data_IF_160700761140
#
_entry.id   IF_160700761140
#
_cell.length_a   1.000
_cell.length_b   1.000
_cell.length_c   1.000
_cell.angle_alpha   90.00
_cell.angle_beta   90.00
_cell.angle_gamma   90.00
#
_symmetry.space_group_name_H-M   'P 1'
#
loop_
_entity.id
_entity.type
_entity.pdbx_description
1 polymer ?
#
# COMPACT_ATOMS: atom_id res chain seq x y z
N UNK A 1 -27.39 13.68 -65.80
CA UNK A 1 -26.77 12.91 -64.89
C UNK A 1 -27.08 14.29 -63.32
N UNK A 2 -27.71 14.11 -62.51
CA UNK A 2 -27.44 15.30 -61.14
C UNK A 2 -26.31 15.98 -61.09
N UNK A 3 -25.90 17.20 -61.20
CA UNK A 3 -24.89 17.78 -60.60
C UNK A 3 -24.94 17.82 -58.61
N UNK A 4 -24.54 16.96 -58.37
CA UNK A 4 -24.20 16.28 -56.71
C UNK A 4 -23.81 17.92 -56.05
N UNK A 5 -24.57 18.43 -55.33
CA UNK A 5 -24.08 19.96 -55.46
C UNK A 5 -23.19 19.60 -53.95
N UNK A 6 -21.80 19.83 -54.56
CA UNK A 6 -19.99 19.74 -53.87
C UNK A 6 -20.02 20.22 -52.84
N UNK A 7 -20.65 21.24 -52.83
CA UNK A 7 -20.62 22.33 -50.92
C UNK A 7 -21.25 21.47 -50.02
N UNK A 8 -22.61 20.78 -50.19
CA UNK A 8 -23.25 19.81 -49.31
C UNK A 8 -22.40 18.89 -48.79
N UNK A 9 -21.78 18.08 -49.63
CA UNK A 9 -21.05 16.46 -49.90
C UNK A 9 -19.77 17.15 -49.18
N UNK A 10 -19.40 18.34 -49.38
CA UNK A 10 -18.20 18.72 -48.67
C UNK A 10 -18.05 19.24 -47.11
N UNK A 11 -19.69 19.72 -46.81
CA UNK A 11 -20.09 20.23 -45.41
C UNK A 11 -20.15 18.46 -44.37
N UNK A 12 -20.90 17.49 -44.90
CA UNK A 12 -21.06 16.30 -44.78
C UNK A 12 -19.55 15.73 -44.63
N UNK A 13 -18.59 16.11 -45.17
CA UNK A 13 -17.25 15.49 -45.11
C UNK A 13 -16.74 15.72 -44.01
N UNK A 14 -16.68 17.27 -44.09
CA UNK A 14 -15.47 18.37 -42.97
C UNK A 14 -15.90 17.58 -41.41
N UNK A 15 -17.62 17.88 -41.63
CA UNK A 15 -18.42 17.29 -40.21
C UNK A 15 -18.15 15.69 -39.60
N UNK A 16 -17.85 14.64 -40.47
CA UNK A 16 -17.21 13.43 -40.33
C UNK A 16 -16.05 13.32 -39.74
N UNK A 17 -15.19 14.09 -40.46
CA UNK A 17 -13.92 14.38 -39.86
C UNK A 17 -13.52 15.04 -39.07
N UNK A 18 -14.33 16.30 -38.56
CA UNK A 18 -14.70 16.42 -36.95
C UNK A 18 -15.14 15.64 -36.10
N UNK A 19 -16.33 14.84 -36.13
CA UNK A 19 -16.37 13.96 -35.63
C UNK A 19 -15.23 12.56 -35.01
N UNK A 20 -14.64 12.47 -36.13
CA UNK A 20 -13.50 11.34 -35.89
C UNK A 20 -12.44 11.84 -34.93
N UNK A 21 -12.04 13.16 -35.46
CA UNK A 21 -10.65 13.82 -34.79
C UNK A 21 -11.57 14.19 -32.85
N UNK A 22 -12.93 14.23 -32.77
CA UNK A 22 -12.92 14.46 -31.62
C UNK A 22 -13.21 13.21 -30.78
N UNK A 23 -13.64 12.30 -31.34
CA UNK A 23 -14.03 10.44 -31.15
C UNK A 23 -12.47 10.00 -30.82
N UNK A 24 -11.33 10.07 -31.70
CA UNK A 24 -9.78 9.86 -31.29
C UNK A 24 -9.37 10.73 -30.13
N UNK A 25 -9.43 12.12 -30.24
CA UNK A 25 -8.68 12.78 -29.08
C UNK A 25 -8.84 12.29 -27.73
N UNK A 26 -11.22 11.84 -27.54
CA UNK A 26 -11.48 11.51 -26.65
C UNK A 26 -10.81 10.43 -26.00
N UNK A 27 -10.71 9.58 -26.87
CA UNK A 27 -10.41 7.84 -26.52
C UNK A 27 -8.87 8.41 -25.67
N UNK A 28 -7.45 9.31 -26.68
CA UNK A 28 -6.85 9.05 -26.45
C UNK A 28 -6.55 9.35 -24.80
N UNK A 29 -7.37 11.02 -24.44
CA UNK A 29 -7.71 11.69 -23.43
C UNK A 29 -8.21 10.61 -22.49
N UNK A 30 -9.24 10.17 -22.29
CA UNK A 30 -9.79 8.85 -21.72
C UNK A 30 -8.69 7.59 -21.47
N UNK A 31 -7.79 7.38 -22.27
CA UNK A 31 -6.61 6.67 -21.99
C UNK A 31 -5.46 7.02 -21.04
N UNK A 32 -5.22 8.87 -21.22
CA UNK A 32 -4.12 8.91 -20.35
C UNK A 32 -5.23 9.38 -18.91
N UNK A 33 -6.46 10.19 -19.17
CA UNK A 33 -6.29 9.42 -17.78
C UNK A 33 -6.71 8.30 -16.90
N UNK A 34 -7.20 7.34 -17.53
CA UNK A 34 -7.03 6.05 -17.12
C UNK A 34 -5.87 5.78 -16.43
N UNK A 35 -4.52 6.01 -17.12
CA UNK A 35 -3.62 5.35 -16.80
C UNK A 35 -3.26 6.60 -15.30
N UNK A 36 -3.26 7.99 -15.25
CA UNK A 36 -2.87 8.68 -14.10
C UNK A 36 -3.56 8.18 -12.95
N UNK A 37 -4.90 7.36 -12.93
CA UNK A 37 -5.37 6.58 -11.70
C UNK A 37 -4.75 5.76 -10.97
N UNK A 38 -4.58 5.18 -12.09
CA UNK A 38 -3.65 3.29 -11.52
C UNK A 38 -2.57 3.20 -10.61
N UNK A 39 -2.80 3.46 -9.62
CA UNK A 39 -1.41 2.72 -8.24
C UNK A 39 -1.35 1.77 -7.99
N UNK A 40 -1.03 1.05 -8.69
CA UNK A 40 -1.67 -0.37 -8.23
C UNK A 40 -0.51 -0.63 -6.88
N UNK A 41 0.90 -0.29 -7.14
CA UNK A 41 1.66 -0.77 -5.69
C UNK A 41 3.05 0.09 -5.22
N UNK A 42 2.71 1.04 -5.45
CA UNK A 42 3.72 2.65 -5.30
C UNK A 42 3.71 2.70 -3.77
N UNK A 43 5.21 2.55 -3.39
CA UNK A 43 5.59 3.37 -1.95
C UNK A 43 5.59 4.66 -2.15
N UNK A 44 4.51 5.28 -1.07
CA UNK A 44 5.40 6.54 -0.99
C UNK A 44 5.80 6.79 0.32
N UNK A 45 6.45 8.24 0.16
CA UNK A 45 7.61 8.62 1.48
C UNK A 45 6.74 8.32 2.83
N UNK A 46 8.28 8.55 3.65
CA UNK A 46 7.46 9.03 5.13
C UNK A 46 6.50 9.97 5.58
N UNK A 47 4.89 9.60 6.18
CA UNK A 47 4.61 10.83 6.81
C UNK A 47 3.34 11.36 5.43
N UNK A 48 3.05 9.82 4.33
CA UNK A 48 2.22 10.55 3.17
C UNK A 48 1.08 9.97 4.41
N UNK A 49 0.08 10.62 3.65
CA UNK A 49 -1.31 10.26 3.90
C UNK A 49 -2.16 8.98 2.96
N UNK A 50 -3.62 8.17 3.66
CA UNK A 50 -3.85 7.64 2.60
C UNK A 50 -4.02 8.16 1.13
N UNK A 51 -3.89 7.56 0.22
CA UNK A 51 -3.25 7.61 -1.34
C UNK A 51 -4.45 8.37 -1.69
N UNK A 52 -5.74 8.20 -1.51
CA UNK A 52 -6.90 8.78 -2.05
C UNK A 52 -6.46 10.40 -1.58
N UNK A 53 -6.09 10.57 -0.41
CA UNK A 53 -6.47 12.16 0.14
C UNK A 53 -4.63 12.83 -0.10
N UNK A 54 -3.90 12.13 -0.37
CA UNK A 54 -2.33 12.19 -0.54
C UNK A 54 -2.59 12.55 -2.31
N UNK A 55 -3.00 12.28 -3.18
CA UNK A 55 -3.49 12.13 -4.44
C UNK A 55 -4.18 13.96 -4.38
N UNK A 56 -5.07 13.84 -3.73
CA UNK A 56 -5.68 15.70 -3.75
C UNK A 56 -4.40 16.63 -3.35
N UNK A 57 -4.33 16.38 -2.32
CA UNK A 57 -3.37 17.04 -1.57
C UNK A 57 -1.86 17.48 -2.79
N UNK A 58 -1.21 16.54 -2.63
CA UNK A 58 -0.10 16.70 -3.70
C UNK A 58 0.07 17.61 -4.86
N UNK A 59 0.30 19.08 -4.76
CA UNK A 59 0.65 19.48 -5.97
C UNK A 59 1.66 19.02 -7.26
N UNK A 60 2.80 17.95 -6.85
CA UNK A 60 3.99 17.63 -7.72
C UNK A 60 4.74 19.07 -7.17
N UNK A 61 4.93 19.02 -6.46
CA UNK A 61 6.34 20.37 -6.45
C UNK A 61 7.40 19.61 -6.51
N UNK A 62 7.80 18.09 -6.20
CA UNK A 62 9.21 17.66 -6.42
C UNK A 62 9.73 18.13 -5.28
N UNK A 63 9.45 18.97 -4.01
CA UNK A 63 10.54 19.54 -2.95
C UNK A 63 10.93 17.93 -2.15
N UNK A 64 10.02 17.46 -1.44
CA UNK A 64 10.54 15.81 -0.91
C UNK A 64 11.70 15.47 -1.74
N UNK A 65 11.46 15.26 -3.03
CA UNK A 65 12.24 14.48 -3.29
C UNK A 65 13.76 15.30 -3.53
N UNK A 66 13.63 16.36 -3.84
CA UNK A 66 15.28 17.60 -3.39
C UNK A 66 15.53 16.87 -2.49
N UNK A 67 14.51 17.53 -1.26
CA UNK A 67 15.33 17.18 0.20
C UNK A 67 15.75 15.98 0.76
N UNK A 68 15.50 14.61 -0.13
CA UNK A 68 16.02 13.14 0.15
C UNK A 68 17.26 13.19 -0.13
N UNK A 69 17.79 12.73 1.12
CA UNK A 69 19.75 13.01 0.93
C UNK A 69 19.82 11.96 0.45
N UNK A 70 19.13 10.60 0.18
CA UNK A 70 19.72 8.97 -0.63
C UNK A 70 19.06 9.26 -1.68
N UNK A 71 18.74 9.70 -2.57
CA UNK A 71 17.70 9.86 -3.88
C UNK A 71 17.07 8.48 -3.40
N UNK A 72 16.03 8.23 -2.88
CA UNK A 72 15.62 7.50 -2.39
C UNK A 72 13.84 7.59 -3.45
N UNK A 73 13.74 8.93 -3.30
CA UNK A 73 12.25 9.45 -3.85
C UNK A 73 12.88 9.82 -5.17
N UNK A 74 11.53 9.73 -5.92
CA UNK A 74 11.60 9.94 -7.42
C UNK A 74 10.63 10.59 -7.63
N UNK A 75 10.33 11.52 -8.96
CA UNK A 75 8.77 11.65 -9.56
C UNK A 75 8.18 10.50 -10.44
N UNK A 76 7.16 10.22 -10.23
CA UNK A 76 6.75 9.11 -11.37
C UNK A 76 6.72 9.92 -12.79
N UNK A 77 7.02 9.35 -13.81
CA UNK A 77 7.13 9.69 -15.25
C UNK A 77 5.88 9.05 -15.86
N UNK A 78 5.60 9.21 -16.89
CA UNK A 78 4.39 8.82 -17.54
C UNK A 78 4.39 7.54 -18.31
N UNK A 79 5.89 6.98 -17.92
CA UNK A 79 6.47 5.72 -18.09
C UNK A 79 6.23 4.61 -16.85
N UNK A 80 6.10 5.08 -15.57
CA UNK A 80 5.53 4.42 -14.60
C UNK A 80 4.01 4.65 -14.51
N UNK A 81 3.95 2.84 -13.61
CA UNK A 81 2.88 2.41 -13.43
C UNK A 81 2.59 3.35 -12.10
N UNK A 82 2.54 4.66 -12.07
CA UNK A 82 2.23 5.60 -10.64
C UNK A 82 1.74 7.08 -10.92
N UNK A 83 0.57 7.64 -10.42
CA UNK A 83 0.19 8.94 -11.21
C UNK A 83 1.64 9.74 -11.25
N UNK A 84 1.39 10.31 -12.57
CA UNK A 84 2.85 10.98 -13.40
C UNK A 84 2.76 12.39 -12.02
N UNK A 85 4.07 12.20 -11.15
CA UNK A 85 4.71 13.77 -11.01
C UNK A 85 4.25 13.24 -9.40
N UNK A 86 3.75 12.70 -9.27
CA UNK A 86 3.71 12.11 -7.78
C UNK A 86 5.09 11.58 -7.05
N UNK A 87 5.36 11.48 -6.14
CA UNK A 87 6.80 11.25 -5.64
C UNK A 87 6.48 9.37 -5.31
N UNK A 88 7.17 8.93 -5.40
CA UNK A 88 7.18 6.93 -4.97
C UNK A 88 8.72 6.90 -5.07
N UNK A 89 8.87 5.69 -4.06
CA UNK A 89 10.30 4.77 -4.49
C UNK A 89 10.61 3.48 -4.72
N UNK A 90 11.19 2.36 -5.00
CA UNK A 90 11.56 1.37 -5.42
C UNK A 90 12.65 0.55 -4.33
N UNK A 91 12.18 -0.12 -2.99
CA UNK A 91 13.25 -0.77 -2.34
C UNK A 91 13.71 -1.30 -2.59
N UNK A 92 14.17 -2.06 -3.44
CA UNK A 92 14.94 -2.93 -4.34
C UNK A 92 16.13 -2.54 -4.67
N UNK A 93 15.66 -1.05 -5.30
CA UNK A 93 16.44 -0.19 -6.18
C UNK A 93 17.65 0.62 -4.69
N UNK A 94 16.57 1.56 -4.25
CA UNK A 94 17.32 2.15 -3.40
C UNK A 94 16.14 2.32 -1.80
N UNK A 95 15.92 1.96 -0.92
CA UNK A 95 15.38 1.84 0.26
C UNK A 95 15.16 2.84 0.88
N UNK A 96 14.41 3.28 1.70
CA UNK A 96 14.52 4.54 2.81
C UNK A 96 15.18 4.17 3.48
N UNK A 97 16.24 5.16 3.76
CA UNK A 97 16.98 5.25 5.11
C UNK A 97 16.93 5.24 6.51
N UNK A 98 15.77 5.97 6.20
CA UNK A 98 14.76 5.82 7.66
C UNK A 98 15.69 7.05 8.68
N UNK A 99 15.82 8.60 7.91
CA UNK A 99 16.40 9.57 8.48
C UNK A 99 15.91 9.99 9.91
N UNK A 100 16.53 10.39 10.77
CA UNK A 100 16.47 10.80 11.97
C UNK A 100 15.46 12.05 12.07
N UNK A 101 16.14 12.84 11.30
CA UNK A 101 14.89 14.06 11.28
C UNK A 101 14.11 14.59 10.36
N UNK A 102 14.05 13.54 9.15
CA UNK A 102 12.85 12.98 7.85
C UNK A 102 13.02 14.55 7.45
N UNK A 103 13.68 14.89 6.74
CA UNK A 103 13.85 16.39 5.67
C UNK A 103 12.33 16.23 4.46
N UNK A 104 12.50 14.89 4.22
CA UNK A 104 11.46 15.08 3.13
C UNK A 104 10.07 15.06 3.20
N UNK A 105 9.31 15.48 4.93
CA UNK A 105 8.33 15.42 5.36
C UNK A 105 7.99 17.35 5.69
N UNK A 106 8.90 17.85 6.28
CA UNK A 106 8.09 19.49 6.93
C UNK A 106 8.29 20.66 5.85
N UNK A 107 9.24 20.06 4.51
CA UNK A 107 9.01 20.86 3.20
C UNK A 107 8.20 21.01 2.30
N UNK A 108 6.86 19.86 2.69
CA UNK A 108 5.61 19.93 1.99
C UNK A 108 4.82 21.20 2.40
N UNK A 109 4.48 21.74 1.24
CA UNK A 109 3.86 22.98 1.53
C UNK A 109 2.04 22.58 1.16
N UNK A 110 1.53 21.69 1.45
CA UNK A 110 0.08 21.06 1.38
C UNK A 110 -0.08 19.77 2.41
N UNK A 111 0.31 19.81 3.00
CA UNK A 111 0.37 18.71 4.29
C UNK A 111 0.20 17.37 3.16
N UNK A 112 0.65 17.16 2.38
CA UNK A 112 0.06 16.00 1.89
C UNK A 112 0.90 15.05 2.30
N UNK A 113 2.14 15.16 3.06
CA UNK A 113 3.53 14.27 3.84
C UNK A 113 3.05 15.37 5.25
N UNK A 114 2.11 14.45 6.18
CA UNK A 114 1.97 15.48 7.65
C UNK A 114 2.94 15.07 8.50
N UNK A 115 3.24 16.11 9.09
CA UNK A 115 4.58 15.19 10.28
C UNK A 115 3.43 14.62 11.26
N UNK A 116 2.26 15.24 11.76
CA UNK A 116 1.22 14.28 12.64
C UNK A 116 1.16 12.99 12.80
N UNK A 117 1.29 12.26 11.32
CA UNK A 117 1.71 11.33 11.07
C UNK A 117 3.02 10.28 11.73
N UNK A 118 3.62 11.13 11.96
CA UNK A 118 5.32 10.72 12.64
C UNK A 118 5.25 10.95 14.14
N UNK A 119 4.84 11.90 14.45
CA UNK A 119 4.84 12.72 16.18
C UNK A 119 4.30 11.49 17.40
N UNK A 120 5.38 11.42 18.12
CA UNK A 120 5.13 11.02 18.95
C UNK A 120 5.41 12.18 20.11
N UNK A 121 4.84 11.29 21.40
CA UNK A 121 5.16 12.48 22.75
C UNK A 121 5.64 11.42 24.00
N UNK A 122 7.02 12.39 23.95
CA UNK A 122 7.73 11.93 24.64
C UNK A 122 8.30 12.84 25.89
N UNK A 123 8.07 12.47 27.27
CA UNK A 123 8.13 13.60 27.92
C UNK A 123 7.75 15.03 27.88
N UNK A 124 6.21 14.90 27.68
CA UNK A 124 5.62 16.13 27.62
C UNK A 124 6.29 17.09 26.57
N UNK A 125 7.18 16.20 25.21
CA UNK A 125 7.89 17.21 23.89
C UNK A 125 6.81 16.45 23.08
N UNK A 126 6.41 17.06 21.79
CA UNK A 126 6.44 16.49 20.55
C UNK A 126 7.85 16.35 19.71
N UNK A 127 7.86 15.40 19.02
CA UNK A 127 9.20 15.14 18.23
C UNK A 127 8.90 14.10 17.25
N UNK A 128 9.18 14.04 15.94
CA UNK A 128 8.88 13.23 15.38
C UNK A 128 9.65 11.92 15.16
N UNK A 129 9.01 10.98 14.99
CA UNK A 129 9.98 9.97 14.77
C UNK A 129 9.38 8.71 13.53
N UNK A 130 10.94 8.79 13.12
CA UNK A 130 10.64 7.77 11.75
C UNK A 130 10.09 6.92 11.79
N UNK A 131 10.10 6.02 12.85
CA UNK A 131 9.67 4.66 13.29
C UNK A 131 8.52 4.47 13.38
N UNK A 132 7.57 5.66 13.50
CA UNK A 132 5.92 5.62 13.20
C UNK A 132 5.60 5.79 12.04
N UNK A 133 6.31 5.90 10.69
CA UNK A 133 5.81 6.19 9.43
C UNK A 133 5.27 4.72 8.72
N UNK A 134 4.18 4.54 8.21
CA UNK A 134 3.29 3.78 7.60
C UNK A 134 3.97 4.27 5.82
N UNK A 135 4.53 4.10 5.31
CA UNK A 135 5.03 3.47 3.98
C UNK A 135 4.23 2.40 3.55
N UNK A 136 4.72 1.20 3.98
CA UNK A 136 4.38 0.15 3.54
C UNK A 136 4.55 -1.20 4.93
N UNK A 137 4.20 -2.17 3.96
CA UNK A 137 4.43 -3.46 4.64
C UNK A 137 5.20 -4.63 4.42
N UNK A 138 6.03 -5.33 4.68
CA UNK A 138 6.93 -6.03 4.45
C UNK A 138 6.05 -7.58 4.40
N UNK A 139 6.37 -8.38 2.88
CA UNK A 139 5.96 -9.61 3.12
C UNK A 139 6.48 -10.56 2.65
N UNK A 140 6.83 -11.93 2.80
CA UNK A 140 7.62 -13.00 2.75
C UNK A 140 6.68 -13.99 2.04
N UNK A 141 7.55 -13.95 0.58
CA UNK A 141 6.85 -15.42 -0.21
C UNK A 141 8.14 -16.46 0.47
N UNK A 142 7.39 -17.29 1.37
CA UNK A 142 7.93 -18.92 1.65
C UNK A 142 8.66 -19.56 1.00
N UNK A 143 7.79 -19.49 -0.41
CA UNK A 143 8.21 -20.67 -1.30
C UNK A 143 9.75 -20.29 -1.85
N UNK A 144 10.18 -18.81 -1.91
CA UNK A 144 11.12 -18.47 -2.64
C UNK A 144 12.34 -18.01 -1.36
N UNK A 145 11.87 -17.88 -0.43
CA UNK A 145 12.87 -17.59 0.54
C UNK A 145 13.75 -18.73 1.60
N UNK A 146 15.30 -18.45 0.59
CA UNK A 146 16.15 -19.54 1.09
C UNK A 146 16.03 -19.93 2.66
N UNK A 147 16.02 -18.75 3.82
CA UNK A 147 15.79 -19.15 5.01
C UNK A 147 14.62 -20.52 5.35
N UNK A 148 13.44 -20.31 4.77
CA UNK A 148 12.63 -21.89 4.37
C UNK A 148 13.15 -22.88 3.83
N UNK A 149 14.50 -23.04 3.00
CA UNK A 149 14.90 -24.32 2.50
C UNK A 149 15.98 -24.36 3.45
N UNK A 150 16.38 -23.92 4.77
CA UNK A 150 16.97 -24.40 5.62
C UNK A 150 18.65 -23.75 5.49
N UNK A 151 18.83 -22.53 4.79
CA UNK A 151 19.88 -22.06 4.52
C UNK A 151 19.74 -21.04 5.56
N UNK A 152 20.86 -20.90 6.35
CA UNK A 152 20.89 -19.87 7.62
C UNK A 152 21.18 -18.63 7.25
N UNK A 153 20.42 -17.62 6.67
CA UNK A 153 20.24 -16.59 5.40
C UNK A 153 19.40 -15.72 6.52
N UNK A 154 19.68 -14.22 7.60
CA UNK A 154 19.26 -13.41 8.47
C UNK A 154 19.48 -11.97 7.83
N UNK A 155 19.80 -12.11 6.11
CA UNK A 155 19.82 -10.81 5.69
C UNK A 155 18.96 -9.83 5.97
N UNK A 156 17.95 -10.07 5.83
CA UNK A 156 16.79 -9.15 5.80
C UNK A 156 16.61 -8.61 7.21
N UNK A 157 16.89 -9.14 8.52
CA UNK A 157 16.36 -9.04 9.73
C UNK A 157 17.26 -7.93 10.17
N UNK A 158 18.75 -8.45 9.59
CA UNK A 158 19.98 -7.29 9.88
C UNK A 158 20.49 -6.30 9.46
N UNK A 159 19.15 -6.03 8.10
CA UNK A 159 19.44 -4.77 7.50
C UNK A 159 18.09 -4.24 7.89
N UNK A 160 17.16 -4.50 9.15
CA UNK A 160 15.90 -3.92 9.63
C UNK A 160 16.67 -2.96 10.54
N UNK A 161 16.24 -1.69 10.21
CA UNK A 161 16.51 -1.10 11.41
C UNK A 161 15.61 -0.73 12.60
N UNK A 162 14.48 -1.66 12.81
CA UNK A 162 13.68 -2.21 14.04
C UNK A 162 13.49 -3.74 14.34
N UNK A 163 14.88 -4.27 14.47
CA UNK A 163 15.37 -5.76 15.23
C UNK A 163 14.77 -5.92 16.26
N UNK A 164 13.90 -7.33 16.03
CA UNK A 164 13.41 -7.68 17.24
C UNK A 164 11.83 -7.04 17.46
N UNK A 165 11.73 -6.19 16.37
CA UNK A 165 9.99 -4.96 16.66
C UNK A 165 9.18 -5.24 14.90
N UNK A 166 9.93 -5.11 14.02
CA UNK A 166 9.12 -5.13 12.74
C UNK A 166 9.43 -6.29 12.00
N UNK A 167 10.78 -6.72 12.39
CA UNK A 167 11.35 -8.33 11.59
C UNK A 167 11.84 -9.20 12.81
N UNK A 168 11.20 -10.28 13.13
CA UNK A 168 11.22 -11.12 14.19
C UNK A 168 12.35 -12.51 13.83
N UNK A 169 13.29 -13.47 14.15
CA UNK A 169 13.29 -14.91 13.72
C UNK A 169 12.63 -15.61 14.47
N UNK A 170 11.84 -16.62 13.97
CA UNK A 170 11.54 -17.82 14.67
C UNK A 170 12.36 -18.85 14.43
N UNK A 171 12.46 -19.39 15.30
CA UNK A 171 13.46 -20.90 15.33
C UNK A 171 12.78 -21.61 15.47
N UNK A 172 12.51 -22.71 14.51
CA UNK A 172 12.33 -23.98 14.37
C UNK A 172 12.81 -25.25 13.59
N UNK A 173 12.94 -26.06 14.06
CA UNK A 173 13.31 -27.24 14.29
C UNK A 173 13.18 -27.96 12.98
N UNK A 174 14.72 -28.01 12.34
CA UNK A 174 14.56 -28.79 11.00
C UNK A 174 14.44 -30.69 11.33
N UNK A 175 12.76 -31.32 11.52
CA UNK A 175 12.30 -32.62 11.11
C UNK A 175 13.47 -33.56 10.81
N UNK A 176 13.94 -32.86 9.28
CA UNK A 176 14.58 -33.90 8.69
C UNK A 176 15.98 -34.34 9.26
N UNK A 177 16.43 -33.55 9.85
CA UNK A 177 17.90 -33.61 10.71
C UNK A 177 18.67 -33.34 11.77
N UNK A 178 17.33 -32.95 12.70
CA UNK A 178 17.24 -32.98 14.10
C UNK A 178 18.69 -32.05 14.87
N UNK A 179 19.52 -31.41 13.76
CA UNK A 179 20.62 -30.97 14.44
C UNK A 179 20.35 -29.06 13.96
N UNK A 180 19.81 -28.82 12.70
CA UNK A 180 20.10 -27.34 12.28
C UNK A 180 18.40 -27.01 12.82
N UNK A 181 18.38 -25.79 13.27
CA UNK A 181 16.88 -24.86 13.46
C UNK A 181 17.03 -23.87 12.02
N UNK A 182 15.80 -23.98 11.66
CA UNK A 182 15.33 -23.05 10.52
C UNK A 182 15.18 -21.50 11.47
N UNK A 183 16.10 -20.91 10.44
CA UNK A 183 15.92 -18.63 11.17
C UNK A 183 14.50 -18.33 10.08
N UNK A 184 13.27 -18.42 10.73
CA UNK A 184 11.97 -17.95 9.75
C UNK A 184 12.37 -16.32 9.77
N UNK A 185 12.07 -15.84 9.02
CA UNK A 185 11.61 -13.90 9.49
C UNK A 185 10.62 -14.13 9.49
N UNK A 186 9.72 -13.75 10.12
CA UNK A 186 8.53 -13.07 10.48
C UNK A 186 8.42 -11.80 10.92
N UNK A 187 7.69 -11.28 9.82
CA UNK A 187 7.03 -9.85 9.85
C UNK A 187 5.99 -9.24 10.83
N UNK A 188 6.07 -8.35 11.46
CA UNK A 188 5.26 -7.79 12.52
C UNK A 188 4.62 -6.15 11.62
N UNK A 189 3.58 -6.59 11.14
CA UNK A 189 3.08 -5.19 10.39
C UNK A 189 2.08 -4.53 10.66
N UNK A 190 2.48 -4.17 12.61
CA UNK A 190 2.10 -3.47 13.10
C UNK A 190 3.19 -2.45 13.33
N UNK A 191 4.50 -2.67 13.69
CA UNK A 191 5.96 -1.68 13.36
C UNK A 191 6.54 -2.26 12.23
N UNK A 192 6.20 -2.87 11.03
CA UNK A 192 6.46 -2.40 9.87
C UNK A 192 6.69 -1.16 9.37
N UNK A 193 7.64 -0.02 8.96
CA UNK A 193 7.43 0.98 8.32
C UNK A 193 7.19 0.60 7.03
N UNK A 194 7.83 0.15 6.52
CA UNK A 194 8.02 -0.18 4.98
C UNK A 194 8.94 0.60 4.39
N UNK A 195 9.67 0.41 4.85
CA UNK A 195 11.17 1.39 4.19
C UNK A 195 12.02 0.68 3.89
N UNK A 196 11.72 -0.27 3.24
CA UNK A 196 12.58 -1.67 1.41
C UNK A 196 13.83 -1.83 2.33
N UNK A 197 14.18 -1.58 3.25
CA UNK A 197 15.73 -2.01 3.71
C UNK A 197 15.53 -3.36 3.23
N UNK A 198 14.68 -4.48 4.08
CA UNK A 198 14.75 -6.09 4.09
C UNK A 198 14.37 -6.37 2.55
N UNK A 199 13.84 -5.64 1.92
CA UNK A 199 14.03 -6.09 0.13
C UNK A 199 15.20 -6.01 -0.78
N UNK A 200 15.99 -4.46 -0.30
CA UNK A 200 16.85 -4.00 -0.94
C UNK A 200 17.95 -5.08 -0.33
N UNK A 201 17.97 -5.53 0.60
CA UNK A 201 19.08 -6.38 1.32
C UNK A 201 18.81 -8.48 1.06
N UNK A 202 17.59 -8.74 0.19
CA UNK A 202 17.58 -10.09 0.19
C UNK A 202 18.45 -10.69 -0.80
N UNK A 203 19.24 -11.73 -0.70
CA UNK A 203 19.64 -12.38 -1.75
C UNK A 203 19.59 -12.92 -2.85
N UNK A 204 18.28 -13.16 -2.68
CA UNK A 204 17.59 -13.95 -3.57
C UNK A 204 17.52 -12.87 -5.34
N UNK A 205 17.70 -13.62 -6.67
CA UNK A 205 17.34 -12.59 -7.81
C UNK A 205 16.64 -11.53 -8.07
N UNK A 206 15.21 -12.33 -7.40
CA UNK A 206 14.18 -11.50 -7.52
C UNK A 206 14.01 -11.54 -6.03
N UNK A 207 13.38 -10.79 -4.71
CA UNK A 207 13.31 -10.86 -3.58
C UNK A 207 12.49 -11.39 -2.80
N UNK A 208 12.63 -12.18 -2.10
CA UNK A 208 11.79 -13.05 -1.64
C UNK A 208 11.09 -12.28 -0.48
N UNK A 209 11.42 -11.18 -0.13
CA UNK A 209 10.75 -10.20 1.07
C UNK A 209 10.57 -8.99 0.17
N UNK A 210 9.17 -8.84 -0.10
CA UNK A 210 8.56 -7.26 -0.78
C UNK A 210 7.55 -6.60 0.16
N UNK A 211 8.07 -4.86 0.03
CA UNK A 211 7.33 -4.58 0.42
C UNK A 211 5.81 -3.69 -0.19
N UNK A 212 4.84 -3.81 0.55
CA UNK A 212 3.87 -3.56 -0.59
C UNK A 212 3.51 -2.30 0.08
N UNK A 213 1.95 -1.68 -0.30
CA UNK A 213 1.05 -0.79 0.00
C UNK A 213 0.30 -1.52 1.35
N UNK A 214 -0.29 -0.42 2.52
CA UNK A 214 -0.43 -1.53 3.77
C UNK A 214 -2.05 -1.94 2.98
N UNK A 215 -2.76 -1.29 2.46
CA UNK A 215 -4.36 -1.29 1.31
C UNK A 215 -4.35 -2.42 0.49
N UNK A 216 -2.88 -2.90 0.36
CA UNK A 216 -2.87 -4.27 -0.67
C UNK A 216 -2.21 -5.39 0.04
N UNK A 217 -1.66 -5.23 1.23
CA UNK A 217 -0.65 -6.41 1.81
C UNK A 217 -2.02 -6.66 3.39
N UNK A 218 -2.51 -5.36 3.89
CA UNK A 218 -3.32 -5.82 4.99
C UNK A 218 -4.62 -6.39 4.85
N UNK A 219 -5.05 -7.52 5.34
CA UNK A 219 -6.42 -7.46 5.32
C UNK A 219 -7.44 -6.68 6.13
N UNK A 220 -9.06 -6.73 6.30
CA UNK A 220 -9.43 -6.14 7.04
C UNK A 220 -10.96 -6.87 7.74
N UNK A 221 -11.24 -7.12 8.60
CA UNK A 221 -12.08 -7.88 9.40
C UNK A 221 -13.48 -7.02 9.22
N UNK A 222 -14.40 -7.76 8.98
CA UNK A 222 -16.14 -7.24 9.18
C UNK A 222 -16.24 -7.36 10.50
N UNK A 223 -17.78 -6.54 10.86
CA UNK A 223 -18.48 -6.07 11.89
C UNK A 223 -18.73 -7.55 12.66
N UNK A 224 -18.84 -8.87 11.78
CA UNK A 224 -19.54 -10.55 12.02
C UNK A 224 -18.19 -11.24 12.72
N UNK A 225 -17.20 -10.29 12.83
CA UNK A 225 -15.57 -10.85 13.70
C UNK A 225 -14.84 -9.79 14.23
N UNK A 226 -15.46 -9.71 15.67
CA UNK A 226 -15.01 -9.05 17.19
C UNK A 226 -14.74 -9.89 18.16
N UNK A 227 -13.07 -9.08 18.26
CA UNK A 227 -12.53 -9.81 19.28
C UNK A 227 -13.13 -9.21 20.60
N UNK A 228 -13.80 -10.04 21.30
CA UNK A 228 -14.31 -9.71 22.71
C UNK A 228 -13.63 -9.76 24.07
N UNK A 229 -12.02 -9.39 23.65
CA UNK A 229 -11.18 -9.19 24.57
C UNK A 229 -10.14 -8.22 24.18
N UNK A 230 -10.54 -7.23 22.93
CA UNK A 230 -10.21 -6.02 22.30
C UNK A 230 -10.72 -4.57 22.24
N UNK A 231 -11.01 -4.11 23.72
CA UNK A 231 -11.96 -2.95 23.55
C UNK A 231 -11.96 -1.74 22.05
N UNK A 232 -11.13 -1.63 21.42
CA UNK A 232 -10.59 -1.23 20.69
C UNK A 232 -11.64 -1.61 19.46
N UNK A 233 -11.32 -2.74 19.12
CA UNK A 233 -12.26 -4.04 18.14
C UNK A 233 -13.50 -3.88 18.88
N UNK A 234 -13.77 -3.78 19.92
CA UNK A 234 -15.12 -3.77 20.25
C UNK A 234 -16.25 -2.92 19.88
N UNK A 235 -15.42 -1.60 20.18
CA UNK A 235 -15.98 -0.06 19.42
C UNK A 235 -16.47 -0.43 18.04
N UNK A 236 -15.93 -1.63 17.35
CA UNK A 236 -16.86 -1.73 16.15
C UNK A 236 -18.43 -1.89 16.16
N UNK A 237 -18.59 -2.48 17.20
CA UNK A 237 -20.19 -2.51 17.60
C UNK A 237 -21.00 -1.30 16.77
N UNK A 238 -20.55 -0.37 17.97
CA UNK A 238 -21.06 0.83 17.37
C UNK A 238 -21.17 1.25 16.21
N UNK A 239 -20.92 0.85 15.35
CA UNK A 239 -21.11 0.89 14.08
C UNK A 239 -22.50 0.28 13.03
N UNK A 240 -22.45 -0.76 14.10
CA UNK A 240 -24.20 -1.72 13.53
C UNK A 240 -24.98 -1.17 13.67
N UNK A 241 -25.47 0.17 14.26
CA UNK A 241 -26.74 1.10 14.56
C UNK A 241 -27.78 1.67 12.73
N UNK A 242 -26.55 1.09 11.72
CA UNK A 242 -27.04 1.05 10.28
C UNK A 242 -28.04 0.06 9.76
N UNK A 243 -27.74 -1.37 10.77
CA UNK A 243 -27.86 -2.48 9.88
C UNK A 243 -28.87 -3.23 10.52
N UNK A 244 -30.49 -2.43 10.54
CA UNK A 244 -31.38 -3.17 11.71
C UNK A 244 -31.44 -4.40 10.48
N UNK A 245 -31.65 -5.82 11.20
CA UNK A 245 -31.29 -6.91 10.73
C UNK A 245 -33.18 -7.07 9.78
N UNK A 246 -33.36 -7.41 8.60
CA UNK A 246 -34.36 -7.48 7.98
C UNK A 246 -35.13 -8.46 8.52
N UNK A 247 -36.21 -8.41 9.02
CA UNK A 247 -37.01 -9.47 9.85
C UNK A 247 -36.29 -11.15 10.24
N UNK A 248 -35.67 -10.67 11.33
CA UNK A 248 -35.66 -12.40 11.99
C UNK A 248 -37.53 -12.53 12.68
N UNK A 249 -38.08 -12.48 11.62
CA UNK A 249 -39.70 -13.22 12.85
C UNK A 249 -39.71 -14.33 12.93
N UNK A 250 -38.88 -15.27 13.29
CA UNK A 250 -39.03 -16.63 13.09
C UNK A 250 -38.16 -17.51 14.18
N UNK A 251 -37.91 -16.42 15.18
CA UNK A 251 -36.45 -17.66 16.26
C UNK A 251 -37.20 -18.63 16.50
N UNK A 252 -38.24 -19.03 16.40
CA UNK A 252 -39.01 -20.27 17.03
C UNK A 252 -38.74 -21.61 16.08
N UNK A 253 -38.68 -20.90 14.62
CA UNK A 253 -38.71 -22.29 14.02
C UNK A 253 -37.04 -22.29 13.76
N UNK A 254 -36.31 -21.52 14.60
CA UNK A 254 -34.51 -22.19 14.52
C UNK A 254 -34.04 -22.86 15.33
N UNK A 255 -35.24 -22.51 16.89
CA UNK A 255 -34.99 -22.99 17.75
C UNK A 255 -35.52 -24.35 17.61
N UNK A 256 -36.76 -24.91 17.00
CA UNK A 256 -37.47 -26.06 17.09
C UNK A 256 -36.32 -26.98 16.13
N UNK A 257 -35.48 -26.42 15.06
CA UNK A 257 -35.02 -27.09 14.63
C UNK A 257 -33.84 -27.65 15.42
N UNK A 258 -33.38 -27.17 16.05
CA UNK A 258 -31.88 -27.44 16.89
C UNK A 258 -32.66 -28.13 18.03
N UNK A 259 -33.51 -28.49 18.20
CA UNK A 259 -34.22 -28.91 19.62
C UNK A 259 -34.86 -30.18 18.63
N UNK A 260 -35.21 -30.39 17.48
CA UNK A 260 -35.48 -31.70 16.69
C UNK A 260 -34.70 -32.64 16.32
N UNK A 261 -33.45 -32.87 17.01
CA UNK A 261 -32.70 -33.98 16.59
C UNK A 261 -32.56 -34.58 15.67
N UNK A 262 -32.90 -33.82 14.33
CA UNK A 262 -32.60 -34.74 13.03
C UNK A 262 -31.07 -34.98 12.91
N UNK A 263 -30.60 -35.11 13.03
CA UNK A 263 -29.22 -35.15 12.70
C UNK A 263 -28.74 -36.89 11.59
#
# INVERSE_FOLDING_TARGET
MQEINKNRRNAILKTAQGIGIFAFSGLIWGAYVSKAKASSFSLRPPGAKEESEFLKLCIKCGRCVTFCPFDTLKLATPEDDVPTGTPYFTPRKIPCYMCVDVPCVPVCPTNALDEKLLNIVENDKEMMDIRNAKMGVAVVDIESCVAYWGIQCDACYRACPLIDEAIKLEYKQNDRTNKHSYLLPVVDSTKCTGCGLCEHACITKKAAIMVLPRDKALGSVDINYIKGWDKSDEARLNQTDKIAPKNSDDTNSVIDYLNSGDL
#
